data_IF_487916574644
#
_entry.id   IF_487916574644
#
_cell.length_a   1.000
_cell.length_b   1.000
_cell.length_c   1.000
_cell.angle_alpha   90.00
_cell.angle_beta   90.00
_cell.angle_gamma   90.00
#
_symmetry.space_group_name_H-M   'P 1'
#
loop_
_entity.id
_entity.type
_entity.pdbx_description
1 polymer ?
#
# COMPACT_ATOMS: atom_id res chain seq x y z
N UNK A 1 66.67 -17.74 -16.79
CA UNK A 1 66.26 -16.39 -17.61
C UNK A 1 65.60 -17.17 -18.67
N UNK A 2 63.99 -16.90 -18.48
CA UNK A 2 63.14 -16.58 -19.24
C UNK A 2 63.05 -17.28 -20.35
N UNK A 3 62.15 -18.20 -20.48
CA UNK A 3 61.52 -18.57 -21.72
C UNK A 3 59.85 -18.37 -21.58
N UNK A 4 59.24 -17.43 -23.06
CA UNK A 4 58.28 -17.19 -23.36
C UNK A 4 57.34 -17.43 -23.46
N UNK A 5 56.01 -17.33 -23.13
CA UNK A 5 54.87 -18.19 -23.73
C UNK A 5 54.15 -17.71 -25.16
N UNK A 6 53.50 -18.08 -25.69
CA UNK A 6 53.21 -18.15 -26.83
C UNK A 6 51.99 -16.84 -27.13
N UNK A 7 51.75 -16.38 -28.24
CA UNK A 7 50.52 -15.27 -28.56
C UNK A 7 48.85 -15.51 -28.51
N UNK A 8 48.35 -15.36 -27.47
CA UNK A 8 46.84 -15.54 -27.39
C UNK A 8 46.29 -14.25 -28.47
N UNK A 9 45.44 -14.82 -29.50
CA UNK A 9 44.63 -14.26 -30.91
C UNK A 9 43.73 -13.37 -29.93
N UNK A 10 43.96 -12.43 -29.46
CA UNK A 10 42.75 -11.19 -29.18
C UNK A 10 41.69 -10.86 -30.26
N UNK A 11 40.69 -11.34 -30.52
CA UNK A 11 39.73 -11.00 -31.49
C UNK A 11 39.25 -9.46 -30.48
N UNK A 12 39.74 -8.75 -30.24
CA UNK A 12 39.32 -7.21 -30.79
C UNK A 12 38.57 -7.25 -31.84
N UNK A 13 37.01 -7.42 -31.97
CA UNK A 13 36.24 -6.38 -33.13
C UNK A 13 35.19 -5.32 -32.86
N UNK A 14 36.55 -4.24 -32.92
CA UNK A 14 35.98 -2.84 -33.05
C UNK A 14 35.55 -2.58 -34.76
N UNK A 15 34.04 -2.16 -34.57
CA UNK A 15 33.65 -1.28 -35.30
C UNK A 15 32.30 -1.64 -36.02
N UNK A 16 31.63 -0.94 -36.44
CA UNK A 16 30.00 -1.12 -36.41
C UNK A 16 28.88 -0.46 -35.95
N UNK A 17 28.66 0.62 -36.05
CA UNK A 17 27.86 1.95 -35.54
C UNK A 17 25.98 1.08 -36.64
N UNK A 18 24.98 1.10 -35.58
CA UNK A 18 23.70 0.72 -35.79
C UNK A 18 22.86 0.75 -35.11
N UNK A 19 22.16 1.71 -34.69
CA UNK A 19 21.18 2.42 -34.14
C UNK A 19 20.17 1.32 -34.40
N UNK A 20 19.39 1.33 -33.42
CA UNK A 20 18.23 0.45 -33.39
C UNK A 20 17.71 -0.83 -33.72
N UNK A 21 16.98 -1.25 -32.47
CA UNK A 21 16.46 -2.74 -32.50
C UNK A 21 17.49 -3.76 -31.82
N UNK A 22 18.25 -3.67 -30.54
CA UNK A 22 18.34 -4.92 -30.05
C UNK A 22 17.17 -5.12 -29.50
N UNK A 23 16.45 -6.77 -29.99
CA UNK A 23 15.26 -7.20 -30.07
C UNK A 23 15.31 -7.36 -28.11
N UNK A 24 14.26 -6.41 -27.55
CA UNK A 24 14.63 -6.52 -25.98
C UNK A 24 14.16 -8.01 -25.80
N UNK A 25 15.12 -8.33 -24.66
CA UNK A 25 14.97 -9.94 -24.36
C UNK A 25 13.47 -10.49 -23.66
N UNK A 26 12.46 -9.17 -23.97
CA UNK A 26 11.23 -9.68 -23.55
C UNK A 26 10.16 -9.56 -24.64
N UNK A 27 10.04 -10.83 -25.38
CA UNK A 27 8.98 -11.11 -26.27
C UNK A 27 7.81 -9.91 -26.07
N UNK A 28 6.95 -9.39 -27.02
CA UNK A 28 5.93 -8.95 -27.18
C UNK A 28 4.88 -10.35 -26.13
N UNK A 29 5.17 -11.72 -26.39
CA UNK A 29 4.33 -12.73 -25.38
C UNK A 29 5.04 -12.89 -23.73
N UNK A 30 6.27 -13.03 -23.67
CA UNK A 30 6.91 -13.07 -22.46
C UNK A 30 6.21 -11.53 -21.81
N UNK A 31 6.15 -10.25 -22.62
CA UNK A 31 5.50 -9.26 -21.68
C UNK A 31 4.09 -9.26 -21.51
N UNK A 32 3.16 -10.04 -22.19
CA UNK A 32 1.63 -10.12 -21.91
C UNK A 32 1.83 -10.94 -21.04
N UNK A 33 2.64 -12.28 -20.73
CA UNK A 33 2.68 -13.30 -19.60
C UNK A 33 3.01 -12.36 -18.35
N UNK A 34 4.06 -11.85 -18.37
CA UNK A 34 4.40 -10.88 -17.09
C UNK A 34 3.22 -9.84 -16.94
N UNK A 35 2.61 -9.25 -17.28
CA UNK A 35 1.14 -8.11 -17.30
C UNK A 35 0.24 -9.02 -16.27
N UNK A 36 -0.02 -10.24 -17.14
CA UNK A 36 -1.36 -11.59 -16.50
C UNK A 36 -0.69 -11.92 -15.05
N UNK A 37 0.55 -12.40 -14.67
CA UNK A 37 0.98 -12.96 -13.70
C UNK A 37 1.32 -12.24 -12.42
N UNK A 38 1.88 -10.76 -12.94
CA UNK A 38 1.92 -9.78 -11.97
C UNK A 38 0.40 -9.60 -11.73
N UNK A 39 -0.13 -8.73 -12.42
CA UNK A 39 -1.85 -8.70 -12.68
C UNK A 39 -2.62 -9.43 -11.81
N UNK A 40 -2.39 -11.29 -11.81
CA UNK A 40 -3.37 -11.90 -10.93
C UNK A 40 -2.49 -11.87 -9.38
N UNK A 41 -1.26 -11.51 -9.09
CA UNK A 41 -0.99 -11.35 -7.62
C UNK A 41 -1.50 -10.18 -7.28
N UNK A 42 -1.19 -9.23 -7.79
CA UNK A 42 -1.52 -7.25 -7.54
C UNK A 42 -2.70 -7.43 -7.58
N UNK A 43 -3.72 -7.97 -8.11
CA UNK A 43 -5.65 -8.16 -7.74
C UNK A 43 -5.37 -9.05 -6.45
N UNK A 44 -4.76 -9.72 -5.93
CA UNK A 44 -4.97 -11.03 -5.23
C UNK A 44 -4.72 -10.41 -3.40
N UNK A 45 -3.55 -9.44 -3.79
CA UNK A 45 -2.95 -8.73 -2.50
C UNK A 45 -3.79 -7.34 -2.48
N UNK A 46 -4.81 -7.00 -3.17
CA UNK A 46 -6.00 -6.11 -3.06
C UNK A 46 -5.02 -4.69 -3.47
N UNK A 47 -4.15 -5.07 -4.48
CA UNK A 47 -3.56 -3.97 -5.37
C UNK A 47 -1.88 -3.43 -4.44
N UNK A 48 -1.89 -3.92 -3.37
CA UNK A 48 -0.96 -4.56 -2.40
C UNK A 48 0.90 -4.73 -2.93
N UNK A 49 1.50 -4.08 -2.80
CA UNK A 49 3.21 -4.36 -3.16
C UNK A 49 3.16 -5.52 -2.87
N UNK A 50 4.14 -6.49 -3.92
CA UNK A 50 4.62 -8.26 -4.30
C UNK A 50 5.92 -8.41 -3.04
N UNK A 51 6.16 -9.26 -2.23
CA UNK A 51 7.33 -9.43 -1.57
C UNK A 51 8.22 -9.93 -2.68
N UNK A 52 9.38 -10.56 -2.08
CA UNK A 52 10.22 -11.53 -2.77
C UNK A 52 9.33 -12.98 -3.59
N UNK A 53 8.78 -13.35 -2.45
CA UNK A 53 7.88 -15.14 -2.39
C UNK A 53 7.22 -14.17 -4.12
N UNK A 54 6.43 -13.44 -3.92
CA UNK A 54 5.30 -13.13 -5.18
C UNK A 54 5.95 -13.01 -6.11
N UNK A 55 7.28 -12.43 -6.34
CA UNK A 55 8.46 -12.00 -7.00
C UNK A 55 8.81 -12.82 -7.85
N UNK A 56 9.12 -13.94 -6.93
CA UNK A 56 9.44 -15.28 -7.61
C UNK A 56 8.50 -16.80 -8.39
N UNK A 57 7.08 -16.58 -7.96
CA UNK A 57 6.34 -16.92 -8.20
C UNK A 57 5.50 -16.29 -9.59
N UNK A 58 5.99 -15.01 -9.73
CA UNK A 58 5.93 -14.41 -11.39
C UNK A 58 6.37 -14.81 -12.39
N UNK A 59 7.78 -14.87 -11.97
CA UNK A 59 9.03 -15.19 -12.71
C UNK A 59 8.62 -16.62 -13.22
N UNK A 60 8.53 -17.86 -12.18
CA UNK A 60 8.24 -18.65 -12.79
C UNK A 60 7.33 -18.96 -13.61
N UNK A 61 5.68 -18.17 -13.24
CA UNK A 61 4.60 -18.58 -14.30
C UNK A 61 5.22 -17.92 -16.03
N UNK A 62 5.78 -16.73 -15.72
CA UNK A 62 6.70 -16.02 -17.10
C UNK A 62 7.70 -17.16 -17.21
N UNK A 63 8.28 -18.12 -16.88
CA UNK A 63 8.89 -18.94 -17.71
C UNK A 63 8.63 -20.15 -18.10
N UNK A 64 7.88 -20.32 -17.43
CA UNK A 64 6.65 -21.28 -17.85
C UNK A 64 6.30 -21.55 -19.20
N UNK A 65 5.48 -20.19 -19.57
CA UNK A 65 5.08 -19.39 -21.25
C UNK A 65 5.67 -19.76 -21.76
N UNK A 66 7.43 -19.36 -21.43
CA UNK A 66 8.57 -19.46 -22.63
C UNK A 66 8.83 -20.25 -23.53
N UNK A 67 8.27 -20.22 -24.34
CA UNK A 67 9.36 -21.22 -25.33
C UNK A 67 10.41 -20.82 -25.63
N UNK A 68 11.38 -21.25 -25.61
CA UNK A 68 12.45 -21.84 -26.23
C UNK A 68 13.76 -22.05 -25.61
N UNK A 69 14.97 -21.69 -26.12
CA UNK A 69 16.61 -21.71 -25.49
C UNK A 69 16.83 -20.48 -25.13
N UNK A 70 16.01 -19.43 -24.38
CA UNK A 70 16.02 -18.22 -24.32
C UNK A 70 16.12 -18.12 -22.69
N UNK A 71 17.00 -17.56 -22.05
CA UNK A 71 17.45 -17.47 -20.41
C UNK A 71 16.25 -17.47 -19.64
N UNK A 72 16.11 -17.86 -18.53
CA UNK A 72 15.07 -18.00 -17.79
C UNK A 72 15.36 -16.52 -16.96
N UNK A 73 13.81 -15.57 -16.72
CA UNK A 73 13.97 -14.38 -16.10
C UNK A 73 13.85 -14.87 -14.86
N UNK A 74 14.49 -13.40 -14.02
CA UNK A 74 14.69 -13.79 -12.60
C UNK A 74 13.41 -12.51 -11.83
N UNK A 75 13.16 -12.92 -10.83
CA UNK A 75 12.53 -12.29 -9.82
C UNK A 75 12.60 -10.77 -10.02
N UNK A 76 13.91 -10.22 -9.97
CA UNK A 76 14.40 -8.95 -10.35
C UNK A 76 13.99 -8.15 -11.39
N UNK A 77 13.92 -9.11 -12.37
CA UNK A 77 13.93 -8.86 -13.96
C UNK A 77 12.32 -8.51 -14.23
N UNK A 78 11.74 -9.60 -13.36
CA UNK A 78 10.51 -9.30 -14.21
C UNK A 78 10.08 -7.69 -13.03
N UNK A 79 9.82 -7.67 -12.19
CA UNK A 79 9.70 -6.09 -11.15
C UNK A 79 10.46 -5.19 -12.28
N UNK A 80 11.81 -4.96 -12.59
CA UNK A 80 12.06 -4.17 -13.37
C UNK A 80 11.32 -3.57 -14.67
N UNK A 81 10.86 -4.88 -15.39
CA UNK A 81 10.13 -4.40 -16.34
C UNK A 81 8.80 -4.38 -16.44
N UNK A 82 7.99 -4.62 -15.11
CA UNK A 82 6.82 -3.98 -14.29
C UNK A 82 6.85 -2.46 -14.05
N UNK A 83 8.12 -1.97 -13.48
CA UNK A 83 8.37 -0.41 -12.97
C UNK A 83 8.29 -0.42 -14.64
N UNK A 84 8.92 -0.42 -15.56
CA UNK A 84 8.80 0.25 -17.04
C UNK A 84 7.74 0.45 -17.90
N UNK A 85 7.41 -0.91 -17.44
CA UNK A 85 5.80 -0.28 -17.89
C UNK A 85 4.89 0.01 -17.19
N UNK A 86 5.16 0.27 -16.05
CA UNK A 86 4.16 1.35 -14.85
C UNK A 86 4.04 2.22 -15.33
N UNK A 87 5.55 3.13 -15.67
CA UNK A 87 6.02 4.72 -16.42
C UNK A 87 5.61 4.65 -17.53
N UNK A 88 5.71 3.87 -18.50
CA UNK A 88 5.24 3.78 -19.55
C UNK A 88 3.40 4.07 -19.84
N UNK A 89 3.18 3.73 -19.12
CA UNK A 89 1.58 3.43 -18.23
C UNK A 89 1.14 5.25 -18.27
N UNK A 90 2.45 5.51 -17.01
CA UNK A 90 1.89 6.76 -16.87
C UNK A 90 1.94 7.99 -17.64
N UNK A 91 2.74 7.98 -19.06
CA UNK A 91 2.87 8.79 -20.20
C UNK A 91 2.23 8.66 -20.93
N UNK A 92 1.53 7.06 -20.85
CA UNK A 92 0.67 7.36 -22.49
C UNK A 92 -0.67 7.52 -21.51
N UNK A 93 -1.01 7.52 -20.53
CA UNK A 93 -2.35 7.87 -20.00
C UNK A 93 -2.83 9.58 -20.16
N UNK A 94 -1.44 10.14 -20.18
CA UNK A 94 -1.77 11.45 -20.41
C UNK A 94 -1.82 11.74 -22.15
N UNK A 95 -2.07 10.93 -22.97
CA UNK A 95 -2.66 11.45 -23.87
C UNK A 95 -3.88 11.38 -24.61
N UNK A 96 -4.48 12.14 -25.40
CA UNK A 96 -5.64 11.80 -26.23
C UNK A 96 -5.93 9.95 -26.44
N UNK A 97 -6.82 9.32 -26.33
CA UNK A 97 -7.29 8.15 -26.78
C UNK A 97 -7.52 8.48 -28.17
N UNK A 98 -7.06 7.30 -28.99
CA UNK A 98 -6.96 6.06 -28.53
C UNK A 98 -5.88 5.79 -28.44
N UNK A 99 -5.14 5.13 -27.06
CA UNK A 99 -3.84 4.64 -26.78
C UNK A 99 -3.15 3.76 -28.43
N UNK A 100 -1.51 4.18 -29.15
CA UNK A 100 -1.49 3.27 -30.07
C UNK A 100 -0.51 1.77 -29.40
N UNK A 101 -0.32 2.10 -27.83
CA UNK A 101 0.43 0.99 -26.86
C UNK A 101 -0.53 -0.61 -26.85
N UNK A 102 -0.08 -1.56 -27.20
CA UNK A 102 -0.90 -2.65 -27.06
C UNK A 102 -0.67 -3.22 -25.68
N UNK A 103 -0.42 -2.84 -24.56
CA UNK A 103 -0.34 -3.40 -23.61
C UNK A 103 -1.20 -2.10 -22.49
N UNK A 104 -1.62 -1.14 -23.02
CA UNK A 104 -2.35 -0.10 -22.36
C UNK A 104 -3.42 -0.06 -21.64
N UNK A 105 -4.72 -1.27 -22.32
CA UNK A 105 -5.70 -1.19 -21.81
C UNK A 105 -5.48 -2.46 -21.03
N UNK A 106 -4.82 -3.12 -21.09
CA UNK A 106 -4.30 -4.17 -19.83
C UNK A 106 -3.95 -3.72 -18.84
N UNK A 107 -3.09 -2.87 -18.67
CA UNK A 107 -2.15 -2.31 -17.47
C UNK A 107 -3.39 -1.13 -17.11
N UNK A 108 -4.36 -0.29 -17.76
CA UNK A 108 -5.24 0.18 -17.48
C UNK A 108 -6.78 -0.57 -16.74
N UNK A 109 -6.89 -1.37 -16.66
CA UNK A 109 -7.64 -2.24 -16.32
C UNK A 109 -7.17 -2.77 -14.72
N UNK A 110 -5.78 -3.10 -14.77
CA UNK A 110 -5.30 -3.25 -13.40
C UNK A 110 -4.88 -2.30 -12.60
N UNK A 111 -4.71 -0.93 -13.19
CA UNK A 111 -4.13 0.04 -11.96
C UNK A 111 -4.79 1.21 -12.27
N UNK A 112 -5.57 1.74 -13.11
CA UNK A 112 -6.94 2.44 -13.52
C UNK A 112 -7.72 2.29 -12.54
N UNK A 113 -8.57 1.19 -12.51
CA UNK A 113 -9.92 0.88 -11.46
C UNK A 113 -9.75 1.48 -10.15
N UNK A 114 -8.89 2.30 -9.29
CA UNK A 114 -9.37 3.28 -8.93
C UNK A 114 -9.85 4.93 -9.16
N UNK A 115 -11.01 4.93 -10.26
CA UNK A 115 -10.91 6.33 -11.20
C UNK A 115 -12.36 5.80 -11.11
N UNK A 116 -12.97 4.99 -11.61
CA UNK A 116 -14.05 4.27 -12.18
C UNK A 116 -15.41 3.75 -11.34
N UNK A 117 -15.42 3.46 -10.39
CA UNK A 117 -16.40 3.21 -9.65
C UNK A 117 -17.18 4.67 -8.94
N UNK A 118 -16.69 5.71 -9.12
CA UNK A 118 -17.26 6.91 -8.69
C UNK A 118 -17.60 7.98 -9.73
N UNK A 119 -18.45 8.35 -10.26
CA UNK A 119 -18.06 9.48 -11.47
C UNK A 119 -16.96 10.72 -11.35
N UNK A 120 -17.17 10.86 -12.57
CA UNK A 120 -15.96 12.05 -12.76
C UNK A 120 -15.74 13.15 -11.54
N UNK A 121 -15.47 13.98 -10.89
CA UNK A 121 -15.12 14.97 -10.13
C UNK A 121 -13.39 15.58 -10.10
N UNK A 122 -13.61 16.48 -11.19
CA UNK A 122 -12.11 17.48 -11.52
C UNK A 122 -11.53 17.43 -10.11
N UNK A 123 -10.40 16.27 -9.92
CA UNK A 123 -9.45 16.41 -8.71
C UNK A 123 -8.70 17.29 -9.24
N UNK A 124 -8.50 18.58 -8.41
CA UNK A 124 -7.80 19.83 -8.40
C UNK A 124 -6.71 19.84 -7.12
N UNK A 125 -5.63 19.37 -8.42
CA UNK A 125 -4.18 19.08 -6.87
C UNK A 125 -3.52 20.57 -6.59
N UNK A 126 -3.89 20.93 -5.21
CA UNK A 126 -2.79 22.32 -4.95
C UNK A 126 -1.64 21.35 -4.28
N UNK A 127 -0.23 22.08 -4.69
CA UNK A 127 1.17 22.16 -4.64
C UNK A 127 1.47 23.22 -3.34
N UNK A 128 0.92 23.05 -2.09
CA UNK A 128 1.84 23.71 -1.46
C UNK A 128 3.46 23.78 -1.37
N UNK A 129 3.61 24.42 -1.48
CA UNK A 129 5.06 24.58 -1.40
C UNK A 129 5.68 25.08 0.54
N UNK A 130 6.32 24.11 1.13
CA UNK A 130 6.57 25.14 2.32
C UNK A 130 7.80 26.07 2.20
N UNK A 131 7.89 26.98 2.11
CA UNK A 131 8.81 27.79 2.55
C UNK A 131 9.09 28.23 4.11
N UNK A 132 10.58 27.96 4.50
CA UNK A 132 10.70 27.54 5.83
C UNK A 132 11.41 29.00 6.39
N UNK A 133 11.11 29.52 7.77
CA UNK A 133 12.01 30.48 8.12
C UNK A 133 11.33 29.93 9.81
N UNK A 134 12.39 29.44 10.10
CA UNK A 134 13.06 29.27 11.93
C UNK A 134 12.87 30.73 12.65
N UNK A 135 12.19 30.65 14.28
CA UNK A 135 12.74 31.11 15.10
C UNK A 135 11.86 31.30 16.29
N UNK A 136 12.03 30.51 17.33
CA UNK A 136 11.76 30.82 19.16
C UNK A 136 12.17 32.03 19.39
N UNK A 137 10.90 32.93 19.76
CA UNK A 137 11.26 33.36 21.43
C UNK A 137 9.98 33.80 22.22
N UNK A 138 10.15 33.14 23.59
CA UNK A 138 9.09 33.93 24.49
C UNK A 138 9.25 35.02 24.80
N UNK A 139 7.65 35.91 25.74
CA UNK A 139 7.78 36.69 25.98
C UNK A 139 8.66 37.63 26.87
N UNK A 140 9.28 38.62 27.12
CA UNK A 140 9.85 39.45 27.78
C UNK A 140 9.33 40.55 28.51
N UNK A 141 9.13 41.11 29.65
CA UNK A 141 8.56 41.90 30.23
C UNK A 141 8.81 43.42 30.31
N UNK A 142 8.35 44.28 30.26
CA UNK A 142 8.46 45.57 30.60
C UNK A 142 9.31 46.32 31.56
N UNK A 143 10.04 47.66 31.25
CA UNK A 143 10.51 48.25 31.89
C UNK A 143 11.89 49.51 31.09
N UNK A 144 11.72 49.93 30.13
CA UNK A 144 11.04 51.45 30.88
C UNK A 144 12.09 52.76 29.85
N UNK A 145 11.81 53.71 30.33
CA UNK A 145 12.43 54.70 29.63
C UNK A 145 11.92 55.69 28.91
N UNK A 146 11.51 56.79 28.96
CA UNK A 146 10.87 58.39 28.28
C UNK A 146 12.37 58.95 27.14
N UNK A 147 11.93 59.80 26.45
CA UNK A 147 11.93 61.09 25.63
C UNK A 147 11.18 61.03 24.58
N UNK A 148 10.86 62.67 24.99
CA UNK A 148 9.80 63.87 23.99
C UNK A 148 10.73 64.36 23.19
N UNK A 149 9.56 64.39 22.24
CA UNK A 149 9.87 65.88 21.52
C UNK A 149 8.64 66.20 20.75
N UNK A 150 8.53 67.45 20.23
CA UNK A 150 7.27 67.90 20.11
C UNK A 150 7.07 68.28 18.39
N UNK A 151 5.98 68.72 17.95
CA UNK A 151 5.66 68.96 16.67
C UNK A 151 4.34 68.79 16.25
N UNK A 152 3.42 69.71 16.01
CA UNK A 152 2.31 70.42 15.49
C UNK A 152 1.57 69.96 14.47
N UNK A 153 0.38 69.96 14.18
CA UNK A 153 -0.43 70.15 13.30
C UNK A 153 -0.91 69.85 12.28
N UNK A 154 -2.27 68.97 11.88
CA UNK A 154 -3.11 69.45 10.47
C UNK A 154 -3.49 68.28 9.64
N UNK A 155 -4.75 68.11 9.47
CA UNK A 155 -4.71 67.40 8.06
C UNK A 155 -4.00 66.44 7.03
N UNK A 156 -4.30 65.12 6.46
CA UNK A 156 -5.44 64.87 5.60
C UNK A 156 -5.85 63.41 6.19
N UNK A 157 -7.50 63.33 5.41
CA UNK A 157 -8.16 62.34 5.54
C UNK A 157 -7.42 60.95 4.51
N UNK A 158 -7.38 60.14 4.77
CA UNK A 158 -7.18 58.73 3.92
C UNK A 158 -8.57 57.62 5.02
N UNK A 159 -9.44 57.81 4.29
CA UNK A 159 -10.50 56.75 3.34
C UNK A 159 -10.33 55.71 4.03
N UNK A 160 -11.11 55.05 5.03
CA UNK A 160 -11.13 53.36 5.65
C UNK A 160 -11.89 52.99 4.28
N UNK A 161 -11.04 52.48 3.38
CA UNK A 161 -11.66 51.72 2.21
C UNK A 161 -11.09 50.44 3.02
N UNK A 162 -11.86 49.88 3.40
CA UNK A 162 -12.13 48.31 3.72
C UNK A 162 -11.99 48.01 1.98
N UNK A 163 -11.07 47.59 1.32
CA UNK A 163 -10.72 47.26 0.10
C UNK A 163 -11.12 45.71 0.29
N UNK A 164 -12.87 45.73 -0.09
CA UNK A 164 -13.27 44.15 -0.63
C UNK A 164 -12.15 43.64 -2.01
N UNK A 165 -11.13 43.09 -1.07
CA UNK A 165 -10.52 42.07 -1.69
C UNK A 165 -10.86 40.19 -1.50
N UNK A 166 -11.34 40.03 -2.06
CA UNK A 166 -11.39 38.20 -3.04
C UNK A 166 -12.83 37.67 -2.14
N UNK A 167 -13.60 37.48 -2.63
CA UNK A 167 -14.87 36.27 -2.70
C UNK A 167 -14.08 35.17 -3.71
N UNK A 168 -12.93 35.00 -3.48
CA UNK A 168 -12.36 33.62 -4.11
C UNK A 168 -11.75 32.51 -3.11
N UNK A 169 -11.01 32.88 -2.15
CA UNK A 169 -10.45 32.44 -1.04
C UNK A 169 -11.68 31.10 0.12
N UNK A 170 -12.66 32.16 0.27
CA UNK A 170 -13.65 31.91 1.05
C UNK A 170 -14.14 30.76 0.79
N UNK A 171 -14.73 30.27 -1.02
CA UNK A 171 -15.42 29.00 -1.61
C UNK A 171 -14.81 28.37 -1.52
N UNK A 172 -13.35 28.04 -1.97
CA UNK A 172 -12.49 26.83 -1.36
C UNK A 172 -12.29 26.79 -0.41
N UNK A 173 -11.67 27.91 0.63
CA UNK A 173 -12.04 27.00 1.71
C UNK A 173 -13.45 26.41 2.67
N UNK A 174 -14.28 26.76 2.58
CA UNK A 174 -15.69 25.76 2.30
C UNK A 174 -15.83 24.87 1.83
N UNK A 175 -15.31 24.21 0.14
CA UNK A 175 -15.46 23.48 -0.18
C UNK A 175 -13.90 22.56 0.79
N UNK A 176 -13.33 22.91 1.20
CA UNK A 176 -12.36 21.97 1.14
C UNK A 176 -13.03 21.70 2.84
N UNK A 177 -13.43 22.53 3.64
CA UNK A 177 -14.31 21.83 5.36
C UNK A 177 -15.36 21.08 5.17
N UNK A 178 -15.78 21.22 4.19
CA UNK A 178 -17.40 19.86 3.47
C UNK A 178 -16.66 18.79 3.19
N UNK A 179 -15.06 18.74 2.26
CA UNK A 179 -14.61 17.24 1.69
C UNK A 179 -13.84 16.68 3.43
N UNK A 180 -12.98 17.59 4.65
CA UNK A 180 -12.51 17.10 5.54
C UNK A 180 -13.67 16.76 6.72
N UNK A 181 -14.89 16.54 6.44
CA UNK A 181 -16.03 16.04 7.30
C UNK A 181 -16.76 15.21 6.63
N UNK A 182 -16.60 15.07 5.56
CA UNK A 182 -17.63 13.78 4.66
C UNK A 182 -15.88 13.04 5.05
N UNK A 183 -14.70 13.04 4.73
CA UNK A 183 -13.61 12.15 4.70
C UNK A 183 -13.59 11.81 6.98
N UNK A 184 -14.32 12.48 7.47
CA UNK A 184 -14.39 12.22 9.13
C UNK A 184 -15.31 10.75 9.41
N UNK A 185 -16.75 11.00 8.94
CA UNK A 185 -17.60 10.54 8.38
C UNK A 185 -17.52 8.96 7.27
N UNK A 186 -17.04 9.54 6.84
CA UNK A 186 -16.49 7.78 5.57
C UNK A 186 -15.49 7.10 6.71
N UNK A 187 -14.32 7.80 7.31
CA UNK A 187 -13.79 7.05 7.85
C UNK A 187 -14.21 6.66 9.46
N UNK A 188 -15.21 7.26 10.12
CA UNK A 188 -15.32 7.02 11.08
C UNK A 188 -16.43 5.45 10.66
N UNK A 189 -17.31 5.28 9.81
CA UNK A 189 -18.09 4.32 9.61
C UNK A 189 -17.17 2.89 8.96
N UNK A 190 -15.66 3.29 8.44
CA UNK A 190 -14.88 2.07 8.37
C UNK A 190 -14.28 1.53 9.57
N UNK A 191 -13.72 2.38 10.15
CA UNK A 191 -13.07 2.15 11.90
C UNK A 191 -14.21 1.42 12.35
N UNK A 192 -15.61 2.01 13.02
CA UNK A 192 -16.59 0.88 13.29
C UNK A 192 -16.84 0.09 12.76
N UNK A 193 -16.90 -0.39 11.34
CA UNK A 193 -16.85 -1.98 10.89
C UNK A 193 -16.18 -2.26 11.37
N UNK A 194 -14.83 -1.99 10.86
CA UNK A 194 -13.17 -2.68 11.41
C UNK A 194 -13.25 -3.46 13.04
N UNK A 195 -13.80 -2.52 14.26
CA UNK A 195 -13.92 -2.93 15.62
C UNK A 195 -15.16 -4.18 15.56
N UNK A 196 -15.93 -3.91 15.29
CA UNK A 196 -17.43 -5.07 15.24
C UNK A 196 -16.81 -6.10 14.61
N UNK A 197 -15.79 -6.25 13.06
CA UNK A 197 -15.32 -7.66 12.63
C UNK A 197 -14.55 -8.05 13.93
N UNK A 198 -13.48 -7.08 14.73
CA UNK A 198 -12.70 -7.51 15.52
C UNK A 198 -13.52 -8.39 16.80
N UNK A 199 -14.14 -7.26 17.25
CA UNK A 199 -14.82 -7.83 18.38
C UNK A 199 -16.17 -9.41 18.34
N UNK A 200 -16.51 -9.34 17.07
CA UNK A 200 -17.39 -10.44 16.21
C UNK A 200 -15.99 -11.85 16.40
N UNK A 201 -14.64 -11.71 15.91
CA UNK A 201 -13.95 -12.81 16.14
C UNK A 201 -13.21 -13.00 17.31
N UNK A 202 -13.56 -12.03 17.83
CA UNK A 202 -12.74 -12.13 19.27
C UNK A 202 -13.98 -12.96 20.39
N UNK A 203 -15.03 -13.03 20.30
CA UNK A 203 -16.61 -13.56 20.69
C UNK A 203 -16.28 -15.40 20.50
N UNK A 204 -16.01 -15.42 18.90
CA UNK A 204 -16.23 -16.66 18.64
C UNK A 204 -14.42 -17.51 18.91
N UNK A 205 -13.89 -16.54 18.92
CA UNK A 205 -12.70 -17.20 19.97
C UNK A 205 -12.63 -17.71 21.15
N UNK A 206 -13.65 -16.73 22.03
CA UNK A 206 -14.12 -17.18 23.74
C UNK A 206 -14.61 -18.42 23.10
N UNK A 207 -15.90 -18.15 22.95
CA UNK A 207 -16.75 -19.24 22.56
C UNK A 207 -16.37 -20.34 22.14
N UNK A 208 -15.42 -20.72 21.43
CA UNK A 208 -14.90 -21.93 20.94
C UNK A 208 -13.99 -22.63 22.46
N UNK A 209 -13.30 -21.57 23.24
CA UNK A 209 -12.35 -22.02 23.92
C UNK A 209 -13.09 -22.13 24.81
N UNK A 210 -14.33 -21.53 25.72
CA UNK A 210 -15.44 -21.87 26.48
C UNK A 210 -15.53 -23.38 26.12
N UNK A 211 -16.02 -23.60 24.88
CA UNK A 211 -17.05 -25.03 24.49
C UNK A 211 -15.87 -26.27 25.06
N UNK A 212 -14.50 -25.94 24.55
CA UNK A 212 -13.38 -27.12 24.64
C UNK A 212 -13.49 -26.92 26.43
N UNK A 213 -13.16 -25.99 27.02
CA UNK A 213 -13.35 -26.23 28.31
C UNK A 213 -14.24 -26.79 29.11
N UNK A 214 -15.13 -26.21 28.79
CA UNK A 214 -16.51 -27.54 29.22
C UNK A 214 -16.58 -29.07 28.63
N UNK A 215 -16.23 -28.90 27.41
CA UNK A 215 -16.45 -30.92 27.48
C UNK A 215 -14.61 -31.06 27.94
N UNK A 216 -13.70 -30.52 28.44
CA UNK A 216 -12.50 -30.58 28.55
C UNK A 216 -13.15 -31.16 30.46
N UNK A 217 -13.54 -30.54 31.18
CA UNK A 217 -14.31 -30.77 32.75
C UNK A 217 -15.09 -31.55 32.22
N UNK A 218 -16.41 -31.72 31.50
CA UNK A 218 -17.15 -32.85 31.22
C UNK A 218 -16.95 -33.93 31.33
N UNK A 219 -15.60 -34.40 31.29
CA UNK A 219 -14.93 -35.62 30.98
C UNK A 219 -14.26 -35.97 32.23
N UNK A 220 -13.63 -35.15 32.89
CA UNK A 220 -12.92 -35.45 33.97
C UNK A 220 -14.58 -35.69 34.82
N UNK A 221 -15.25 -35.04 34.99
CA UNK A 221 -16.18 -35.37 35.75
C UNK A 221 -16.26 -36.55 35.90
N UNK A 222 -17.09 -37.23 34.49
CA UNK A 222 -17.20 -38.80 33.99
C UNK A 222 -16.67 -39.47 34.57
N UNK A 223 -15.21 -39.40 34.38
CA UNK A 223 -14.46 -39.71 34.74
C UNK A 223 -14.04 -40.23 35.86
N UNK A 224 -14.35 -39.30 36.94
CA UNK A 224 -14.23 -38.84 38.11
C UNK A 224 -15.73 -40.02 38.89
N UNK A 225 -16.66 -39.78 38.33
CA UNK A 225 -18.19 -40.47 38.66
C UNK A 225 -17.85 -41.97 38.34
N UNK A 226 -17.38 -42.31 37.50
CA UNK A 226 -17.26 -43.99 37.03
C UNK A 226 -16.24 -44.54 38.21
N UNK A 227 -15.23 -43.67 38.65
CA UNK A 227 -14.12 -44.15 39.22
C UNK A 227 -14.85 -44.62 40.70
N UNK A 228 -15.68 -43.74 41.47
CA UNK A 228 -16.14 -43.79 42.60
C UNK A 228 -17.08 -44.89 42.11
N UNK A 229 -18.14 -44.94 41.10
CA UNK A 229 -19.69 -46.00 41.05
C UNK A 229 -18.18 -47.56 41.20
N UNK A 230 -17.17 -47.64 40.35
CA UNK A 230 -16.85 -48.88 40.70
C UNK A 230 -15.73 -48.91 41.99
N UNK A 231 -15.49 -47.68 42.87
CA UNK A 231 -15.55 -48.15 43.91
C UNK A 231 -16.12 -48.88 45.15
N UNK A 232 -17.23 -48.10 45.03
CA UNK A 232 -18.73 -48.53 45.81
C UNK A 232 -19.00 -50.03 45.37
N UNK A 233 -19.14 -49.93 43.85
CA UNK A 233 -19.19 -52.01 43.77
C UNK A 233 -18.29 -52.67 44.09
N UNK A 234 -16.85 -52.20 43.95
CA UNK A 234 -15.90 -53.28 44.54
C UNK A 234 -16.24 -53.70 45.93
N UNK A 235 -16.45 -52.19 46.82
CA UNK A 235 -16.80 -52.28 48.32
C UNK A 235 -17.96 -53.14 48.54
N UNK A 236 -19.02 -53.32 48.02
CA UNK A 236 -20.26 -53.80 47.49
C UNK A 236 -20.06 -55.81 47.23
N UNK A 237 -19.08 -55.93 46.63
CA UNK A 237 -18.75 -57.40 46.12
C UNK A 237 -17.68 -57.79 47.39
N UNK A 238 -17.25 -57.09 47.58
CA UNK A 238 -16.15 -57.66 48.85
C UNK A 238 -16.99 -57.62 49.99
N UNK A 239 -17.78 -57.32 50.51
CA UNK A 239 -18.95 -57.68 51.72
C UNK A 239 -19.79 -58.89 51.50
N UNK A 240 -20.51 -59.21 50.44
CA UNK A 240 -21.17 -60.29 49.61
C UNK A 240 -20.43 -61.46 50.02
N UNK A 241 -19.16 -61.59 50.28
CA UNK A 241 -18.15 -63.18 49.82
C UNK A 241 -17.66 -63.49 51.55
N UNK A 242 -18.40 -62.89 52.75
CA UNK A 242 -18.15 -63.35 54.11
C UNK A 242 -19.22 -63.79 54.04
N UNK A 243 -19.68 -65.32 53.97
CA UNK A 243 -20.88 -66.12 54.34
C UNK A 243 -20.38 -67.59 54.54
#
# INVERSE_FOLDING_TARGET
MNLRPPPHHNIHSSGGGGSGRREDCWSEGATAALIEAWGDRYLRLNRGNLRQKDWQEVADAVNSRQTGVKPRKTDVQCKNRIDTLKKKYKLERSKPPPSKWPFFSRIDSLIGGNASVYKKHPSVTFTIKPKTASLLKEPKSTESSFDDDDGDDDEVRKEHRVEDVGLSDGAACRELARAILKFGEIYERIESSKQQQMMELEKQRMEFTKDLEFQRMNMLVDAQLEMEKSKRQKHLNRSGKKQ
#
